data_IF_124173390158
#
_entry.id   IF_124173390158
#
_cell.length_a   1.000
_cell.length_b   1.000
_cell.length_c   1.000
_cell.angle_alpha   90.00
_cell.angle_beta   90.00
_cell.angle_gamma   90.00
#
_symmetry.space_group_name_H-M   'P 1'
#
loop_
_entity.id
_entity.type
_entity.pdbx_description
1 polymer ?
#
# COMPACT_ATOMS: atom_id res chain seq x y z
N UNK A 1 21.18 9.71 -2.85
CA UNK A 1 19.32 9.99 -2.04
C UNK A 1 19.23 8.45 -2.77
N UNK A 2 18.63 8.36 -1.67
CA UNK A 2 18.20 6.54 -1.62
C UNK A 2 16.92 6.62 -2.46
N UNK A 3 16.26 5.44 -2.65
CA UNK A 3 14.74 5.30 -3.02
C UNK A 3 13.94 5.81 -1.28
N UNK A 4 12.60 5.67 -1.41
CA UNK A 4 11.71 5.19 -0.56
C UNK A 4 11.03 3.90 -0.52
N UNK A 5 10.96 3.08 0.21
CA UNK A 5 10.21 2.22 0.39
C UNK A 5 8.79 2.06 1.51
N UNK A 6 7.91 1.86 0.94
CA UNK A 6 6.77 2.06 1.63
C UNK A 6 6.28 0.56 2.09
N UNK A 7 6.60 0.02 3.21
CA UNK A 7 5.55 -0.73 3.49
C UNK A 7 4.19 -0.96 3.77
N UNK A 8 3.29 -1.73 3.68
CA UNK A 8 1.83 -1.61 3.70
C UNK A 8 1.45 -3.43 4.52
N UNK A 9 1.09 -2.75 5.66
CA UNK A 9 0.81 -3.99 6.35
C UNK A 9 -0.71 -4.12 6.34
N UNK A 10 -1.28 -5.27 6.20
CA UNK A 10 -3.18 -5.66 6.67
C UNK A 10 -2.75 -5.99 8.18
N UNK A 11 -3.87 -5.21 8.83
CA UNK A 11 -3.79 -5.63 10.31
C UNK A 11 -5.62 -6.26 10.12
N UNK A 12 -6.40 -5.46 9.70
CA UNK A 12 -7.67 -6.49 9.45
C UNK A 12 -8.36 -6.06 8.20
N UNK A 13 -9.52 -7.18 7.50
CA UNK A 13 -10.04 -6.54 6.20
C UNK A 13 -11.51 -7.34 6.93
N UNK A 14 -12.44 -6.18 6.83
CA UNK A 14 -13.47 -6.15 7.02
C UNK A 14 -14.60 -6.91 5.96
N UNK A 15 -14.19 -6.55 4.56
CA UNK A 15 -15.09 -6.74 3.48
C UNK A 15 -13.88 -7.16 2.22
N UNK A 16 -13.97 -8.15 2.24
CA UNK A 16 -13.14 -8.42 0.59
C UNK A 16 -13.39 -8.43 -0.36
N UNK A 17 -14.93 -7.83 -0.99
CA UNK A 17 -15.46 -7.17 -1.59
C UNK A 17 -15.35 -5.30 -2.08
N UNK A 18 -14.65 -4.47 -1.44
CA UNK A 18 -14.58 -3.31 -0.94
C UNK A 18 -13.38 -3.12 -1.14
N UNK A 19 -12.29 -4.47 -1.00
CA UNK A 19 -11.00 -4.46 -0.52
C UNK A 19 -10.85 -4.44 -2.41
N UNK A 20 -11.35 -5.38 -2.39
CA UNK A 20 -11.06 -5.51 -4.61
C UNK A 20 -11.50 -4.43 -5.05
N UNK A 21 -12.80 -3.83 -4.93
CA UNK A 21 -12.68 -2.22 -5.86
C UNK A 21 -11.91 -1.58 -5.30
N UNK A 22 -11.18 -1.08 -4.26
CA UNK A 22 -10.25 -0.34 -3.86
C UNK A 22 -9.13 -0.39 -4.81
N UNK A 23 -8.51 -2.05 -4.87
CA UNK A 23 -6.93 -2.18 -5.48
C UNK A 23 -7.36 -2.28 -6.77
N UNK A 24 -8.57 -2.13 -7.60
CA UNK A 24 -8.38 -1.70 -8.59
C UNK A 24 -8.33 -0.34 -9.06
N UNK A 25 -8.73 0.54 -8.15
CA UNK A 25 -8.59 1.55 -8.72
C UNK A 25 -7.31 2.45 -7.67
N UNK A 26 -7.23 1.31 -6.75
CA UNK A 26 -5.50 2.53 -6.54
C UNK A 26 -4.13 2.02 -6.83
N UNK A 27 -4.26 0.66 -7.39
CA UNK A 27 -2.84 0.03 -8.27
C UNK A 27 -2.38 0.91 -9.27
N UNK A 28 -3.32 1.36 -10.34
CA UNK A 28 -3.27 2.52 -11.25
C UNK A 28 -3.31 3.89 -11.24
N UNK A 29 -3.82 4.32 -10.41
CA UNK A 29 -3.47 5.76 -9.87
C UNK A 29 -2.05 6.20 -9.19
N UNK A 30 -1.72 5.01 -8.08
CA UNK A 30 0.15 4.71 -7.61
C UNK A 30 0.87 4.20 -8.80
N UNK A 31 0.30 3.62 -10.24
CA UNK A 31 1.76 3.40 -10.96
C UNK A 31 1.88 4.86 -11.80
N UNK A 32 0.35 5.02 -12.01
CA UNK A 32 0.39 6.71 -12.59
C UNK A 32 1.33 7.40 -11.93
N UNK A 33 1.82 7.94 -10.74
CA UNK A 33 2.15 8.79 -9.70
C UNK A 33 3.59 7.94 -9.63
N UNK A 34 4.09 7.03 -10.32
CA UNK A 34 5.78 6.61 -10.06
C UNK A 34 5.70 5.56 -9.16
N UNK A 35 4.71 4.62 -8.31
CA UNK A 35 4.81 3.57 -7.78
C UNK A 35 5.21 2.88 -8.24
N UNK A 36 6.45 1.58 -7.59
CA UNK A 36 6.97 0.66 -8.26
C UNK A 36 6.20 -0.73 -7.71
N UNK A 37 5.83 -1.51 -7.73
CA UNK A 37 5.38 -2.89 -6.69
C UNK A 37 6.63 -3.60 -7.25
N UNK A 38 7.06 -3.86 -5.90
CA UNK A 38 7.90 -4.87 -5.68
C UNK A 38 7.51 -6.38 -5.31
N UNK A 39 6.48 -6.62 -4.17
CA UNK A 39 5.99 -7.59 -3.78
C UNK A 39 4.65 -7.23 -3.17
N UNK A 40 3.86 -8.53 -3.35
CA UNK A 40 2.66 -8.05 -2.42
C UNK A 40 1.81 -9.56 -2.69
N UNK A 41 1.50 -9.53 -1.28
CA UNK A 41 0.66 -10.60 -1.07
C UNK A 41 0.64 -10.88 0.76
N UNK A 42 0.25 -12.18 1.38
CA UNK A 42 0.47 -13.22 2.40
C UNK A 42 1.76 -13.65 2.89
N UNK A 43 2.63 -13.45 3.47
CA UNK A 43 4.23 -13.36 3.58
C UNK A 43 4.00 -15.20 3.70
N UNK A 44 5.03 -15.73 2.93
CA UNK A 44 5.06 -17.43 2.82
C UNK A 44 5.71 -17.76 3.88
N UNK A 45 6.60 -17.14 4.84
CA UNK A 45 7.44 -17.24 5.97
C UNK A 45 6.93 -16.23 7.16
N UNK A 46 7.29 -16.35 8.27
CA UNK A 46 7.06 -15.23 9.38
C UNK A 46 7.86 -16.07 10.53
N UNK A 47 8.73 -14.82 11.49
CA UNK A 47 9.64 -15.47 12.77
C UNK A 47 9.32 -14.44 13.71
N UNK A 48 9.00 -14.50 14.71
CA UNK A 48 9.34 -13.92 15.70
C UNK A 48 7.16 -13.32 16.24
N UNK A 49 7.40 -12.00 16.10
CA UNK A 49 5.90 -11.67 16.25
C UNK A 49 5.74 -11.33 15.25
N UNK A 50 5.84 -11.76 13.49
CA UNK A 50 5.44 -11.70 12.63
C UNK A 50 3.98 -12.32 12.29
N UNK A 51 3.34 -11.38 11.81
CA UNK A 51 1.73 -12.20 11.47
C UNK A 51 1.48 -12.31 9.88
N UNK A 52 1.28 -13.49 9.85
CA UNK A 52 0.69 -13.80 7.92
C UNK A 52 -0.66 -12.66 7.62
N UNK A 53 -0.36 -11.72 7.56
CA UNK A 53 -1.11 -10.40 7.35
C UNK A 53 -0.80 -9.97 5.78
N UNK A 54 -1.36 -9.45 4.87
CA UNK A 54 -1.27 -9.36 3.80
C UNK A 54 -0.23 -8.22 3.60
N UNK A 55 0.34 -8.07 2.93
CA UNK A 55 1.60 -7.15 3.18
C UNK A 55 2.24 -6.94 1.82
N UNK A 56 2.71 -5.27 1.32
CA UNK A 56 3.01 -4.92 0.10
C UNK A 56 3.92 -4.40 0.03
N UNK A 57 4.81 -4.49 -0.74
CA UNK A 57 5.90 -3.09 -0.52
C UNK A 57 6.29 -2.57 -1.82
N UNK A 58 6.27 -1.41 -1.97
CA UNK A 58 6.53 -0.51 -3.07
C UNK A 58 7.37 0.71 -3.05
N UNK A 59 7.96 0.68 -4.61
CA UNK A 59 9.38 1.60 -4.42
C UNK A 59 8.96 2.85 -4.80
N UNK A 60 9.47 4.06 -4.49
CA UNK A 60 8.97 5.79 -4.82
C UNK A 60 10.38 6.10 -4.91
N UNK A 61 10.48 7.49 -5.99
CA UNK A 61 11.53 8.07 -6.15
C UNK A 61 11.59 8.79 -4.96
N UNK A 62 10.42 9.22 -4.35
CA UNK A 62 10.71 10.33 -3.23
C UNK A 62 9.45 9.93 -2.25
N UNK A 63 9.68 10.57 -0.70
CA UNK A 63 9.00 10.53 -0.07
C UNK A 63 7.51 11.31 -0.12
N UNK A 64 7.70 12.61 -0.79
CA UNK A 64 7.19 13.87 -1.81
C UNK A 64 6.23 13.30 -2.86
N UNK A 65 7.15 12.76 -3.56
CA UNK A 65 6.18 12.00 -4.04
C UNK A 65 5.25 10.58 -4.02
N UNK A 66 5.91 9.60 -3.49
CA UNK A 66 4.25 8.73 -2.28
C UNK A 66 3.64 9.96 -1.86
N UNK A 67 3.59 11.10 -1.05
CA UNK A 67 2.87 11.62 -0.69
C UNK A 67 2.07 12.28 -1.30
N UNK A 68 2.33 12.71 -2.61
CA UNK A 68 1.05 13.54 -3.30
C UNK A 68 0.40 12.72 -4.05
N UNK A 69 0.58 11.17 -4.21
CA UNK A 69 0.00 10.09 -5.25
C UNK A 69 -1.03 9.73 -4.04
N UNK A 70 -0.60 9.88 -2.48
CA UNK A 70 -1.52 9.53 -1.75
C UNK A 70 -2.91 10.18 -1.30
N UNK A 71 -2.54 11.76 -1.55
CA UNK A 71 -3.73 12.99 -1.67
C UNK A 71 -3.88 13.31 -2.64
N UNK A 72 -3.92 12.43 -3.84
CA UNK A 72 -4.26 12.66 -4.85
C UNK A 72 -5.97 12.70 -5.06
N UNK A 73 -6.54 12.86 -6.02
CA UNK A 73 -7.73 12.63 -6.15
C UNK A 73 -8.23 11.14 -6.52
N UNK A 74 -7.89 10.69 -6.98
CA UNK A 74 -7.71 9.75 -7.65
C UNK A 74 -7.35 8.65 -6.24
N UNK A 75 -6.28 8.40 -5.59
CA UNK A 75 -6.65 7.76 -4.64
C UNK A 75 -7.35 7.71 -3.71
N UNK A 76 -7.84 8.78 -3.21
CA UNK A 76 -9.07 9.48 -2.33
C UNK A 76 -10.44 8.49 -2.66
N UNK A 77 -9.98 8.85 -4.42
CA UNK A 77 -11.24 8.20 -4.67
C UNK A 77 -11.18 6.37 -4.50
N UNK A 78 -10.16 5.82 -4.47
CA UNK A 78 -9.99 4.21 -3.95
C UNK A 78 -10.47 4.19 -2.75
N UNK A 79 -9.74 5.21 -1.89
CA UNK A 79 -10.29 4.93 -0.60
C UNK A 79 -11.66 5.00 0.31
N UNK A 80 -12.62 6.09 -1.01
CA UNK A 80 -14.01 5.94 -0.09
C UNK A 80 -14.75 4.41 -0.85
N UNK A 81 -14.13 3.86 -2.42
CA UNK A 81 -14.35 2.56 -2.16
C UNK A 81 -13.81 1.68 -1.15
N UNK A 82 -12.77 1.53 -0.72
CA UNK A 82 -12.08 0.89 0.37
C UNK A 82 -13.35 1.11 1.46
N UNK A 83 -14.19 2.32 1.75
CA UNK A 83 -14.76 2.52 2.44
C UNK A 83 -14.58 1.94 4.19
N UNK A 84 -13.44 2.34 4.81
CA UNK A 84 -12.93 1.98 6.44
C UNK A 84 -13.01 0.37 6.39
N UNK A 85 -13.32 -0.58 5.31
CA UNK A 85 -13.05 -1.95 5.54
C UNK A 85 -11.82 -2.57 5.67
N UNK A 86 -10.58 -1.91 5.97
CA UNK A 86 -9.02 -2.67 5.92
C UNK A 86 -8.53 -1.27 7.24
N UNK A 87 -7.75 -1.88 8.27
CA UNK A 87 -7.13 -1.60 9.12
C UNK A 87 -5.49 -1.48 8.63
N UNK A 88 -4.52 -0.84 8.56
CA UNK A 88 -3.40 -1.01 7.56
C UNK A 88 -2.69 0.16 8.52
N UNK A 89 -1.28 -0.62 8.51
CA UNK A 89 0.04 0.36 8.91
C UNK A 89 0.41 0.91 7.38
N UNK A 90 1.25 2.15 7.42
CA UNK A 90 1.93 2.21 6.58
C UNK A 90 2.86 3.15 6.90
N UNK A 91 4.34 2.66 6.52
CA UNK A 91 5.84 2.78 6.86
C UNK A 91 6.46 3.60 5.78
N UNK A 92 7.34 4.09 5.47
CA UNK A 92 7.91 4.13 4.47
C UNK A 92 9.14 4.41 5.46
N UNK A 93 10.51 4.01 4.66
CA UNK A 93 12.15 3.81 5.04
C UNK A 93 12.68 4.24 3.46
N UNK A 94 13.90 5.19 4.33
CA UNK A 94 14.76 4.85 3.33
C UNK A 94 15.52 4.00 2.85
N UNK A 95 16.23 3.80 1.38
CA UNK A 95 17.01 2.58 0.99
C UNK A 95 18.31 2.68 1.73
N UNK A 96 19.05 1.67 2.18
CA UNK A 96 20.23 1.96 2.82
C UNK A 96 21.25 2.26 1.50
#
# INVERSE_FOLDING_TARGET
MGKIFQVVVYRTISDEKKLEKYAKLARPAMEKAGAKFLARGVPIAVREAGEKTRTIVIQWESLEIANAAYDSDDYQEALNALDGSAVREFRYLESV
#
